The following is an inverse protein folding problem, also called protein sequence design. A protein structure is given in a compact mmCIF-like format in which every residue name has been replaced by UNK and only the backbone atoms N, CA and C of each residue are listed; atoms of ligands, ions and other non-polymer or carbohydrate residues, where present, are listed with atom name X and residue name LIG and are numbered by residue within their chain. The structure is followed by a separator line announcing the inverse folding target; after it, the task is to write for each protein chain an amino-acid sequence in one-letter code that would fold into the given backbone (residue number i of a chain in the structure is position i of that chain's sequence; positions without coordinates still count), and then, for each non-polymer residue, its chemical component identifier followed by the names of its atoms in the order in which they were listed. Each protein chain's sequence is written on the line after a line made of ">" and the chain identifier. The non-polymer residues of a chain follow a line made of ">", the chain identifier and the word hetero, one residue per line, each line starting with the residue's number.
data_IF_004769457719
#
_entry.id   IF_004769457719
#
_cell.length_a   1.000
_cell.length_b   1.000
_cell.length_c   1.000
_cell.angle_alpha   90.00
_cell.angle_beta   90.00
_cell.angle_gamma   90.00
#
_symmetry.space_group_name_H-M   'P 1'
#
loop_
_entity.id
_entity.type
_entity.pdbx_description
1 polymer ?
#
# COMPACT_ATOMS: atom_id res chain seq x y z
N UNK A 1 11.77 -20.23 -0.62
CA UNK A 1 10.54 -20.52 0.67
C UNK A 1 10.48 -18.89 0.81
N UNK A 2 8.80 -18.40 1.30
CA UNK A 2 8.21 -17.52 1.66
C UNK A 2 8.46 -16.90 2.88
N UNK A 3 8.77 -15.68 2.95
CA UNK A 3 9.24 -15.51 4.62
C UNK A 3 7.79 -15.01 5.14
N UNK A 4 7.42 -14.65 6.06
CA UNK A 4 6.01 -13.93 6.79
C UNK A 4 7.21 -12.52 6.69
N UNK A 5 6.09 -11.12 6.07
CA UNK A 5 5.89 -9.83 6.12
C UNK A 5 5.43 -9.40 7.33
N UNK A 6 6.28 -9.07 8.10
CA UNK A 6 5.67 -7.51 9.11
C UNK A 6 6.16 -6.30 8.33
N UNK A 7 5.88 -4.72 8.28
CA UNK A 7 5.71 -3.94 8.02
C UNK A 7 6.47 -3.42 9.73
N UNK A 8 7.37 -2.43 9.42
CA UNK A 8 7.92 -2.04 11.02
C UNK A 8 8.75 -0.74 10.19
N UNK A 9 7.84 0.27 9.77
CA UNK A 9 8.28 1.56 9.63
C UNK A 9 9.82 2.55 10.97
N UNK A 10 10.47 2.49 10.64
CA UNK A 10 11.75 3.21 11.81
C UNK A 10 10.87 4.49 11.71
N UNK A 11 10.78 5.34 12.76
CA UNK A 11 10.26 6.49 13.68
C UNK A 11 10.68 7.16 12.93
N UNK A 12 12.25 7.48 12.66
CA UNK A 12 12.97 8.13 11.31
C UNK A 12 12.80 8.66 10.75
N UNK A 13 12.04 7.52 9.80
CA UNK A 13 11.52 7.55 8.52
C UNK A 13 10.01 8.55 8.19
N UNK A 14 9.70 8.40 9.01
CA UNK A 14 8.46 9.22 9.80
C UNK A 14 8.82 10.97 9.97
N UNK A 15 9.66 11.03 10.86
CA UNK A 15 10.27 12.28 11.16
C UNK A 15 11.04 13.01 9.69
N UNK A 16 11.48 12.11 9.36
CA UNK A 16 11.90 12.68 7.90
C UNK A 16 10.64 13.09 7.15
N UNK A 17 9.90 12.51 7.29
CA UNK A 17 8.89 12.83 6.02
C UNK A 17 7.78 13.73 6.71
N UNK A 18 7.63 14.05 7.74
CA UNK A 18 7.00 15.07 8.56
C UNK A 18 8.20 16.57 7.65
N UNK A 19 9.23 15.93 8.22
CA UNK A 19 10.17 17.07 7.43
C UNK A 19 10.26 17.58 6.38
N UNK A 20 9.71 16.79 5.54
CA UNK A 20 10.03 17.12 3.98
C UNK A 20 8.85 17.63 3.81
N UNK A 21 7.37 17.43 4.06
CA UNK A 21 6.31 18.09 3.87
C UNK A 21 6.17 19.28 4.65
N UNK A 22 7.01 19.91 5.35
CA UNK A 22 7.01 21.13 5.84
C UNK A 22 7.87 21.90 4.87
N UNK A 23 8.96 20.90 4.68
CA UNK A 23 9.66 22.05 3.78
C UNK A 23 9.44 22.21 1.85
N UNK A 24 8.16 22.13 1.37
CA UNK A 24 7.81 21.92 0.10
C UNK A 24 8.10 23.47 -0.63
N UNK A 25 8.92 23.22 -1.21
CA UNK A 25 8.72 24.50 -2.56
C UNK A 25 7.65 23.75 -3.51
N UNK A 26 6.25 25.09 -3.17
CA UNK A 26 4.88 24.95 -4.45
C UNK A 26 5.32 25.96 -5.48
N UNK A 27 5.41 24.58 -6.35
CA UNK A 27 5.19 25.45 -7.87
C UNK A 27 4.12 26.69 -7.87
N UNK A 28 4.47 27.60 -9.11
CA UNK A 28 3.02 27.96 -9.36
C UNK A 28 2.02 27.40 -9.96
N UNK A 29 0.96 27.79 -10.06
CA UNK A 29 -0.31 27.08 -10.55
C UNK A 29 -0.70 28.58 -11.98
N UNK A 30 -1.55 27.86 -13.26
CA UNK A 30 -2.30 28.52 -13.92
C UNK A 30 -3.57 29.33 -13.41
N UNK A 31 -4.09 30.18 -13.25
CA UNK A 31 -5.14 30.83 -12.73
C UNK A 31 -6.43 30.07 -13.76
N UNK A 32 -7.43 29.61 -12.89
CA UNK A 32 -8.46 28.87 -13.20
C UNK A 32 -8.20 27.57 -14.67
N UNK A 33 -7.11 26.91 -13.80
CA UNK A 33 -6.97 25.50 -14.52
C UNK A 33 -7.29 24.51 -13.94
N UNK A 34 -7.89 24.47 -13.04
CA UNK A 34 -8.66 23.37 -11.67
C UNK A 34 -8.33 22.52 -11.87
N UNK A 35 -8.27 21.19 -12.83
CA UNK A 35 -7.51 19.62 -12.88
C UNK A 35 -6.91 19.58 -14.55
N UNK A 36 -6.66 20.46 -15.23
CA UNK A 36 -7.00 20.41 -16.43
C UNK A 36 -5.46 20.02 -16.95
N UNK A 37 -4.58 20.45 -16.18
CA UNK A 37 -3.35 20.01 -16.33
C UNK A 37 -2.60 19.03 -15.00
N UNK A 38 -3.29 18.46 -14.56
CA UNK A 38 -2.86 17.68 -13.30
C UNK A 38 -3.50 17.94 -11.86
N UNK A 39 -3.12 17.60 -10.96
CA UNK A 39 -3.61 17.75 -9.78
C UNK A 39 -3.32 19.50 -9.03
N UNK A 40 -4.68 19.81 -8.62
CA UNK A 40 -4.33 21.32 -8.62
C UNK A 40 -3.77 22.01 -7.20
N UNK A 41 -2.91 22.98 -7.53
CA UNK A 41 -2.32 23.06 -6.00
C UNK A 41 -3.46 23.38 -5.03
N UNK A 42 -3.99 23.57 -4.72
CA UNK A 42 -5.01 23.84 -3.67
C UNK A 42 -5.82 22.42 -2.67
N UNK A 43 -5.89 21.76 -3.85
CA UNK A 43 -6.04 20.37 -3.54
C UNK A 43 -4.26 19.82 -2.85
N UNK A 44 -3.43 19.78 -3.27
CA UNK A 44 -2.55 19.08 -3.07
C UNK A 44 -1.79 19.57 -1.93
N UNK A 45 -1.84 20.76 -1.10
CA UNK A 45 -1.71 21.65 0.00
C UNK A 45 -2.25 20.96 0.98
N UNK A 46 -3.78 20.85 0.68
CA UNK A 46 -4.83 20.51 1.59
C UNK A 46 -3.89 19.13 2.13
N UNK A 47 -3.99 18.02 0.97
CA UNK A 47 -3.65 16.77 1.29
C UNK A 47 -2.58 16.49 2.01
N UNK A 48 -1.69 17.18 1.57
CA UNK A 48 0.01 17.80 2.41
C UNK A 48 -0.50 17.85 3.70
N UNK A 49 -1.00 18.85 4.27
CA UNK A 49 -1.46 19.15 5.91
C UNK A 49 -2.33 18.00 6.64
N UNK A 50 -3.48 17.61 5.82
CA UNK A 50 -3.47 16.06 6.35
C UNK A 50 -2.65 15.40 6.55
N UNK A 51 -1.92 14.62 5.98
CA UNK A 51 -0.64 14.08 5.88
C UNK A 51 0.45 14.52 7.06
N UNK A 52 0.54 15.80 7.26
CA UNK A 52 1.48 16.36 7.76
C UNK A 52 0.94 16.04 9.57
N UNK A 53 -0.52 16.65 9.51
CA UNK A 53 -0.45 17.02 10.83
C UNK A 53 -1.96 16.01 11.32
N UNK A 54 -2.70 14.79 10.47
CA UNK A 54 -4.01 14.29 10.60
C UNK A 54 -3.76 12.66 10.72
N UNK A 55 -2.85 12.55 9.65
CA UNK A 55 -2.41 11.04 8.98
C UNK A 55 -1.62 9.78 10.37
N UNK A 56 -2.80 9.06 11.05
CA UNK A 56 -2.10 8.02 11.70
C UNK A 56 -1.18 6.82 11.02
N UNK A 57 -0.03 7.08 10.71
CA UNK A 57 1.24 6.02 10.06
C UNK A 57 1.15 4.76 10.92
N UNK A 58 0.95 4.79 12.21
CA UNK A 58 0.92 3.45 13.35
C UNK A 58 -0.43 2.59 13.40
N UNK A 59 -1.37 3.62 13.18
CA UNK A 59 -2.48 2.83 12.53
C UNK A 59 -2.81 1.87 11.71
N UNK A 60 -2.30 2.57 10.40
CA UNK A 60 -2.02 2.13 9.24
C UNK A 60 -0.80 0.81 9.62
N UNK A 61 0.29 0.51 9.93
CA UNK A 61 1.36 0.20 9.76
C UNK A 61 0.33 -1.70 10.71
N UNK A 62 -0.54 -1.05 11.72
CA UNK A 62 -0.64 -2.08 12.66
C UNK A 62 -2.24 -3.13 12.17
N UNK A 63 -2.80 -1.98 11.32
CA UNK A 63 -3.87 -2.58 10.07
C UNK A 63 -2.95 -3.19 9.07
N UNK A 64 -1.64 -3.12 8.57
CA UNK A 64 -1.23 -3.90 7.72
C UNK A 64 -0.62 -4.83 8.42
N UNK A 65 -0.19 -5.01 9.16
CA UNK A 65 0.34 -6.03 10.07
C UNK A 65 -0.69 -7.47 10.43
N UNK A 66 -2.12 -6.31 10.85
CA UNK A 66 -3.19 -7.39 11.22
C UNK A 66 -3.95 -8.08 10.22
N UNK A 67 -3.69 -7.52 8.97
CA UNK A 67 -3.78 -8.94 7.27
C UNK A 67 -2.96 -8.67 7.13
N UNK A 68 -2.23 -10.03 8.38
CA UNK A 68 -1.29 -10.94 8.21
C UNK A 68 -1.38 -11.23 6.83
N UNK A 69 -0.45 -11.07 5.72
CA UNK A 69 -0.27 -11.46 4.74
C UNK A 69 0.26 -12.81 5.12
N UNK A 70 -0.77 -13.55 4.71
CA UNK A 70 -0.56 -15.42 4.62
C UNK A 70 -0.61 -14.84 3.01
N UNK A 71 0.37 -15.40 2.95
CA UNK A 71 0.74 -16.41 1.65
C UNK A 71 0.23 -17.31 2.12
N UNK A 72 -1.32 -17.52 2.15
CA UNK A 72 -1.69 -18.86 2.40
C UNK A 72 -1.38 -19.43 0.83
N UNK A 73 -0.33 -19.73 1.22
CA UNK A 73 0.00 -21.30 0.31
C UNK A 73 -0.94 -22.02 0.51
N UNK A 74 -1.69 -21.79 -0.36
CA UNK A 74 -2.64 -22.76 -0.68
C UNK A 74 -1.23 -24.29 -1.25
N UNK A 75 -1.04 -24.72 -0.11
CA UNK A 75 -0.15 -26.20 -0.18
C UNK A 75 -0.95 -26.50 -1.75
N UNK A 76 -0.65 -26.05 -3.00
CA UNK A 76 -0.85 -26.99 -4.19
C UNK A 76 0.00 -27.59 -4.25
N UNK A 77 0.11 -28.70 -3.26
CA UNK A 77 0.88 -30.19 -3.56
C UNK A 77 0.08 -30.71 -4.46
N UNK A 78 0.64 -30.25 -5.98
CA UNK A 78 0.28 -31.03 -7.31
C UNK A 78 1.60 -31.70 -6.89
N UNK A 79 1.78 -32.97 -5.93
CA UNK A 79 2.48 -33.99 -6.30
C UNK A 79 2.50 -35.31 -6.92
N UNK A 80 2.91 -35.31 -8.14
CA UNK A 80 2.55 -36.46 -9.22
C UNK A 80 3.02 -36.04 -10.70
N UNK A 81 4.31 -36.94 -10.98
CA UNK A 81 5.22 -36.81 -11.92
C UNK A 81 3.94 -37.77 -13.10
N UNK A 82 3.00 -37.58 -13.05
CA UNK A 82 2.34 -38.68 -13.82
C UNK A 82 1.75 -37.85 -15.04
N UNK A 83 1.65 -37.87 -16.93
CA UNK A 83 1.91 -37.18 -17.58
C UNK A 83 0.19 -37.29 -18.06
N UNK A 84 -1.06 -37.72 -17.55
CA UNK A 84 -2.49 -37.93 -17.97
C UNK A 84 -3.60 -37.65 -16.67
N UNK A 85 -3.44 -36.48 -16.18
CA UNK A 85 -4.55 -36.21 -14.73
C UNK A 85 -4.66 -34.82 -14.45
N UNK A 86 -4.28 -33.91 -15.41
CA UNK A 86 -4.01 -32.82 -14.97
C UNK A 86 -5.07 -32.02 -15.26
N UNK A 87 -6.56 -32.25 -14.53
CA UNK A 87 -7.96 -31.60 -14.65
C UNK A 87 -8.80 -31.65 -13.23
N UNK A 88 -8.12 -31.54 -12.15
CA UNK A 88 -8.71 -31.48 -10.83
C UNK A 88 -7.67 -30.55 -9.82
N UNK A 89 -7.56 -29.49 -9.86
CA UNK A 89 -7.55 -28.31 -9.20
C UNK A 89 -8.31 -27.10 -9.21
N UNK A 90 -9.46 -27.05 -9.91
CA UNK A 90 -10.58 -26.17 -9.88
C UNK A 90 -11.64 -26.47 -10.10
N UNK A 91 -12.06 -26.35 -8.85
CA UNK A 91 -13.24 -25.60 -8.09
C UNK A 91 -13.48 -25.84 -7.05
N UNK A 92 -13.63 -24.49 -6.88
CA UNK A 92 -13.50 -24.40 -4.99
C UNK A 92 -15.70 -24.07 -5.19
N UNK A 93 -16.74 -24.53 -5.07
CA UNK A 93 -17.82 -24.03 -4.67
C UNK A 93 -18.28 -24.98 -3.08
N UNK A 94 -18.22 -23.94 -2.47
CA UNK A 94 -19.21 -23.90 -1.25
C UNK A 94 -19.90 -25.22 -1.22
N UNK A 95 -19.72 -26.72 -0.22
CA UNK A 95 -20.71 -26.66 0.57
C UNK A 95 -19.60 -27.72 1.94
#
# INVERSE_FOLDING_TARGET
>A
MAQPFSADIPQQLLDDLKLRLENIHWPDEIIDSEWEYGANLSYMKELSQYWHDTFDWRQVEREINAEKLLLKSSSIACRGNEPILALRCFNNQVL
#
